data_IF_627729288564
#
_entry.id   IF_627729288564
#
_cell.length_a   1.000
_cell.length_b   1.000
_cell.length_c   1.000
_cell.angle_alpha   90.00
_cell.angle_beta   90.00
_cell.angle_gamma   90.00
#
_symmetry.space_group_name_H-M   'P 1'
#
loop_
_entity.id
_entity.type
_entity.pdbx_description
1 polymer ?
#
# COMPACT_ATOMS: atom_id res chain seq x y z
N UNK A 1 -2.14 -21.65 -13.31
CA UNK A 1 -3.29 -20.69 -13.16
C UNK A 1 -2.90 -19.97 -11.87
N UNK A 2 -2.36 -19.08 -11.56
CA UNK A 2 -1.81 -18.20 -10.35
C UNK A 2 -3.44 -17.82 -9.71
N UNK A 3 -3.93 -18.56 -8.62
CA UNK A 3 -5.17 -17.58 -8.47
C UNK A 3 -5.22 -16.13 -8.68
N UNK A 4 -6.10 -15.47 -8.53
CA UNK A 4 -6.10 -13.96 -8.70
C UNK A 4 -6.52 -13.80 -7.17
N UNK A 5 -5.20 -13.17 -6.18
CA UNK A 5 -6.05 -12.50 -5.30
C UNK A 5 -7.02 -11.82 -4.97
N UNK A 6 -8.07 -12.40 -4.08
CA UNK A 6 -9.63 -11.40 -4.19
C UNK A 6 -9.66 -10.83 -3.12
N UNK A 7 -9.02 -9.22 -3.18
CA UNK A 7 -9.11 -7.86 -2.39
C UNK A 7 -10.69 -7.45 -1.76
N UNK A 8 -11.52 -8.06 -2.19
CA UNK A 8 -12.77 -7.59 -1.90
C UNK A 8 -12.36 -7.56 -0.13
N UNK A 9 -13.48 -6.40 0.48
CA UNK A 9 -13.16 -6.44 2.08
C UNK A 9 -12.13 -6.82 2.23
N UNK A 10 -10.72 -7.08 1.77
CA UNK A 10 -9.25 -7.29 2.76
C UNK A 10 -8.76 -6.15 3.25
N UNK A 11 -7.82 -5.90 4.19
CA UNK A 11 -7.29 -5.07 4.32
C UNK A 11 -5.62 -5.14 3.67
N UNK A 12 -5.95 -4.16 2.62
CA UNK A 12 -4.93 -4.27 1.45
C UNK A 12 -4.01 -2.67 1.79
N UNK A 13 -2.36 -3.39 2.46
CA UNK A 13 -1.68 -2.00 2.82
C UNK A 13 -0.58 -1.82 1.47
N UNK A 14 -0.99 -0.11 0.79
CA UNK A 14 0.36 0.11 0.07
C UNK A 14 1.57 0.42 0.60
N UNK A 15 2.39 0.23 0.60
CA UNK A 15 3.58 0.93 0.66
C UNK A 15 4.44 1.61 -0.25
N UNK A 16 4.39 2.72 -0.31
CA UNK A 16 5.22 3.79 -1.36
C UNK A 16 4.20 3.96 -2.02
N UNK A 17 3.85 5.27 -2.36
CA UNK A 17 2.60 6.04 -2.87
C UNK A 17 3.27 6.21 -4.77
N UNK A 18 4.40 7.43 -3.56
CA UNK A 18 5.43 7.77 -4.37
C UNK A 18 5.07 8.47 -5.62
N UNK A 19 5.79 8.90 -6.01
CA UNK A 19 5.59 10.42 -7.40
C UNK A 19 5.27 10.21 -8.63
N UNK A 20 6.17 8.99 -8.93
CA UNK A 20 5.83 8.50 -10.35
C UNK A 20 6.16 7.14 -10.52
N UNK A 21 6.57 6.18 -9.37
CA UNK A 21 6.47 4.88 -9.48
C UNK A 21 5.08 3.83 -9.66
N UNK A 22 3.80 4.81 -10.32
CA UNK A 22 3.01 3.59 -10.46
C UNK A 22 2.21 3.19 -8.97
N UNK A 23 2.44 3.77 -7.87
CA UNK A 23 1.70 3.88 -6.99
C UNK A 23 0.13 4.24 -6.62
N UNK A 24 0.28 5.03 -7.24
CA UNK A 24 -1.25 5.63 -7.71
C UNK A 24 -1.93 4.38 -8.27
N UNK A 25 -1.50 4.05 -9.37
CA UNK A 25 -2.20 2.95 -10.10
C UNK A 25 -2.44 1.47 -9.18
N UNK A 26 -1.97 1.56 -8.53
CA UNK A 26 -1.36 0.27 -7.46
C UNK A 26 -3.33 0.68 -6.55
N UNK A 27 -3.13 1.54 -5.97
CA UNK A 27 -3.88 2.16 -5.06
C UNK A 27 -5.31 2.15 -5.66
N UNK A 28 -5.57 2.74 -7.27
CA UNK A 28 -6.69 2.58 -7.69
C UNK A 28 -7.59 1.53 -8.20
N UNK A 29 -5.73 0.51 -8.45
CA UNK A 29 -6.60 -0.73 -8.57
C UNK A 29 -7.36 -1.56 -7.29
N UNK A 30 -6.58 -1.51 -6.11
CA UNK A 30 -6.91 -1.93 -5.01
C UNK A 30 -7.98 -1.02 -4.84
N UNK A 31 -8.73 0.06 -4.16
CA UNK A 31 -9.80 0.38 -4.44
C UNK A 31 -10.74 0.05 -5.01
N UNK A 32 -10.83 -0.11 -6.09
CA UNK A 32 -11.53 -0.84 -7.11
C UNK A 32 -12.00 -2.02 -6.92
N UNK A 33 -11.07 -2.58 -6.61
CA UNK A 33 -11.32 -3.74 -6.20
C UNK A 33 -12.58 -4.04 -4.84
N UNK A 34 -12.35 -3.13 -3.97
CA UNK A 34 -13.53 -3.17 -3.08
C UNK A 34 -12.28 -3.30 -1.62
N UNK A 35 -10.91 -3.35 -1.86
CA UNK A 35 -9.67 -3.58 -0.82
C UNK A 35 -10.26 -2.60 0.54
N UNK A 36 -10.02 -3.03 1.44
CA UNK A 36 -10.16 -1.62 2.95
C UNK A 36 -8.31 -1.34 2.66
N UNK A 37 -8.50 0.06 2.18
CA UNK A 37 -7.06 0.50 1.50
C UNK A 37 -6.58 0.95 2.36
N UNK A 38 -4.83 0.81 3.00
CA UNK A 38 -4.27 1.57 3.56
C UNK A 38 -2.93 1.93 3.08
N UNK A 39 -2.83 3.06 2.55
CA UNK A 39 -1.89 3.71 1.94
C UNK A 39 -0.38 4.40 2.30
N UNK A 40 0.46 3.87 2.91
CA UNK A 40 1.50 4.31 3.49
C UNK A 40 3.12 4.81 3.03
N UNK A 41 3.35 5.91 3.30
CA UNK A 41 4.74 6.06 2.79
C UNK A 41 5.49 7.23 3.59
N UNK A 42 6.70 7.26 3.61
CA UNK A 42 7.68 8.20 4.34
C UNK A 42 7.34 9.25 4.03
N UNK A 43 7.41 9.79 2.44
CA UNK A 43 7.49 10.82 2.35
C UNK A 43 5.63 12.10 2.76
N UNK A 44 5.83 12.97 3.06
CA UNK A 44 5.06 13.83 3.56
C UNK A 44 3.96 14.24 2.30
N UNK A 45 3.07 14.61 3.11
CA UNK A 45 1.49 15.23 2.05
C UNK A 45 2.04 16.06 1.01
N UNK A 46 2.72 16.91 1.54
CA UNK A 46 3.20 18.12 0.40
C UNK A 46 4.46 17.50 -0.56
N UNK A 47 5.10 16.64 -0.79
CA UNK A 47 5.91 16.51 -1.47
C UNK A 47 4.82 15.06 -2.39
N UNK A 48 3.76 14.22 -1.74
CA UNK A 48 2.98 13.51 -2.51
C UNK A 48 2.04 14.30 -3.07
N UNK A 49 1.76 15.67 -3.21
CA UNK A 49 0.50 16.11 -3.39
C UNK A 49 -0.17 15.90 -5.14
N UNK A 50 1.12 15.67 -6.03
CA UNK A 50 0.76 15.09 -7.23
C UNK A 50 -0.06 14.00 -7.67
N UNK A 51 0.33 12.89 -6.90
CA UNK A 51 -0.15 11.64 -6.53
C UNK A 51 -1.25 11.71 -5.95
N UNK A 52 -1.74 12.24 -4.86
CA UNK A 52 -3.14 12.33 -3.97
C UNK A 52 -4.16 12.94 -4.92
N UNK A 53 -3.67 14.01 -5.56
CA UNK A 53 -4.53 14.71 -6.69
C UNK A 53 -4.94 13.64 -7.52
N UNK A 54 -3.97 12.74 -8.48
CA UNK A 54 -4.66 12.16 -9.17
C UNK A 54 -5.13 10.55 -8.46
N UNK A 55 -5.17 10.33 -7.30
CA UNK A 55 -6.22 9.41 -6.21
C UNK A 55 -7.23 9.82 -6.43
N UNK A 56 -7.65 11.15 -6.59
CA UNK A 56 -9.31 11.45 -6.43
C UNK A 56 -9.91 11.43 -5.11
N UNK A 57 -11.05 10.73 -5.10
CA UNK A 57 -11.90 10.18 -4.41
C UNK A 57 -12.05 8.85 -3.83
N UNK A 58 -11.00 8.38 -4.08
CA UNK A 58 -10.99 7.08 -3.46
C UNK A 58 -11.06 6.90 -1.45
N UNK A 59 -11.39 5.78 -1.40
CA UNK A 59 -11.67 5.33 0.18
C UNK A 59 -10.12 5.10 0.70
N UNK A 60 -9.64 5.22 1.35
CA UNK A 60 -8.06 4.67 1.90
C UNK A 60 -7.79 5.77 2.86
N UNK A 61 -7.40 4.97 3.71
CA UNK A 61 -6.35 5.14 5.23
C UNK A 61 -5.15 5.93 4.82
N UNK A 62 -4.46 7.01 5.18
CA UNK A 62 -3.40 7.61 4.80
C UNK A 62 -2.30 7.47 5.78
N UNK A 63 -0.93 7.00 5.54
CA UNK A 63 0.07 7.25 6.89
C UNK A 63 1.18 7.82 6.26
N UNK A 64 0.89 9.17 6.23
CA UNK A 64 1.88 10.00 5.22
C UNK A 64 3.44 10.37 6.05
N UNK A 65 4.68 10.30 6.22
CA UNK A 65 5.50 10.62 6.77
C UNK A 65 5.94 9.77 7.57
N UNK A 66 5.32 8.42 7.36
CA UNK A 66 5.64 7.58 8.69
C UNK A 66 5.36 5.83 8.24
N UNK A 67 5.76 5.04 8.72
CA UNK A 67 5.05 3.91 8.56
C UNK A 67 4.35 3.47 9.82
N UNK A 68 3.70 2.71 10.22
CA UNK A 68 3.19 2.18 11.51
C UNK A 68 3.02 0.40 11.06
N UNK A 69 3.92 -0.06 11.88
CA UNK A 69 4.38 -1.92 11.85
C UNK A 69 2.85 -2.73 12.12
N UNK A 70 1.86 -2.26 13.34
CA UNK A 70 0.26 -2.43 13.08
C UNK A 70 -0.03 -2.78 11.78
N UNK A 71 0.22 -1.90 11.02
CA UNK A 71 -0.40 -2.16 9.40
C UNK A 71 -0.30 -2.76 8.38
N UNK A 72 1.45 -3.09 8.75
CA UNK A 72 1.52 -4.23 8.27
C UNK A 72 1.77 -5.51 8.89
N UNK A 73 1.51 -5.90 10.17
CA UNK A 73 1.22 -7.54 10.88
C UNK A 73 -0.28 -7.52 11.01
N UNK A 74 -1.03 -6.65 10.42
CA UNK A 74 -2.63 -6.97 10.16
C UNK A 74 -3.35 -6.64 8.60
N UNK A 75 -2.39 -6.46 7.64
CA UNK A 75 -3.06 -6.45 6.66
C UNK A 75 -2.80 -8.21 5.44
N UNK A 76 -3.97 -8.45 5.20
CA UNK A 76 -4.16 -9.33 4.78
C UNK A 76 -3.38 -9.72 2.78
N UNK A 77 -3.03 -8.55 2.78
CA UNK A 77 -1.97 -8.23 1.58
C UNK A 77 -0.91 -7.13 1.64
N UNK A 78 0.15 -6.95 1.55
CA UNK A 78 1.14 -6.13 1.08
C UNK A 78 1.30 -6.04 -0.60
N UNK A 79 1.15 -4.40 -1.00
CA UNK A 79 1.61 -4.21 -1.95
C UNK A 79 2.67 -3.21 -1.95
N UNK A 80 4.08 -3.84 -2.38
CA UNK A 80 5.45 -2.81 -2.30
C UNK A 80 5.31 -2.68 -3.56
N UNK A 81 5.51 -0.93 -3.73
CA UNK A 81 6.05 -0.11 -5.08
C UNK A 81 7.69 -0.07 -4.79
N UNK A 82 7.79 -0.56 -6.19
CA UNK A 82 9.56 -1.02 -6.73
C UNK A 82 10.40 -0.35 -5.97
N UNK A 83 10.47 1.03 -5.69
CA UNK A 83 11.68 2.05 -4.98
C UNK A 83 11.42 1.46 -3.43
N UNK A 84 10.66 0.16 -2.96
CA UNK A 84 10.96 -0.01 -1.50
C UNK A 84 11.70 -1.25 -1.65
N UNK A 85 13.13 -1.00 -0.94
CA UNK A 85 13.63 -2.61 -0.75
C UNK A 85 12.75 -3.85 -0.60
N UNK A 86 12.74 -4.71 -0.80
CA UNK A 86 12.25 -6.20 -0.67
C UNK A 86 13.36 -6.19 1.13
N UNK A 87 13.80 -6.11 1.50
CA UNK A 87 14.58 -6.01 2.49
C UNK A 87 14.42 -5.03 3.83
N UNK A 88 13.06 -4.63 3.50
CA UNK A 88 12.47 -3.48 4.55
C UNK A 88 12.20 -4.28 5.27
N UNK A 89 12.43 -3.74 6.73
CA UNK A 89 12.12 -4.51 8.01
C UNK A 89 10.57 -4.95 8.34
N UNK A 90 9.95 -3.44 8.09
CA UNK A 90 8.51 -3.58 7.88
C UNK A 90 7.88 -5.18 6.93
N UNK A 91 8.71 -5.06 5.74
CA UNK A 91 8.07 -5.84 5.38
C UNK A 91 8.90 -7.79 5.24
N UNK A 92 9.79 -7.80 6.04
CA UNK A 92 10.50 -8.80 6.48
C UNK A 92 9.30 -9.50 7.15
N UNK A 93 9.34 -8.42 8.72
CA UNK A 93 8.24 -9.13 9.60
C UNK A 93 7.36 -9.25 9.05
N UNK A 94 6.43 -8.82 8.21
CA UNK A 94 5.04 -9.44 7.36
C UNK A 94 5.11 -10.40 6.85
N UNK A 95 6.25 -10.75 6.15
CA UNK A 95 6.79 -12.22 4.93
C UNK A 95 6.89 -13.25 5.93
N UNK A 96 7.33 -12.95 7.52
CA UNK A 96 7.41 -13.99 8.11
C UNK A 96 6.11 -14.42 9.10
N UNK A 97 4.86 -13.76 9.18
CA UNK A 97 3.89 -14.19 8.92
C UNK A 97 3.05 -14.81 8.40
N UNK A 98 3.75 -15.12 7.14
CA UNK A 98 2.99 -15.20 6.15
C UNK A 98 1.90 -14.80 5.28
N UNK A 99 2.04 -13.11 5.05
CA UNK A 99 1.29 -11.67 4.73
C UNK A 99 2.39 -11.71 3.30
N UNK A 100 1.29 -12.14 2.02
CA UNK A 100 1.25 -11.74 0.97
C UNK A 100 2.50 -10.60 0.41
N UNK A 101 3.19 -10.47 -0.49
CA UNK A 101 3.76 -8.95 -0.75
C UNK A 101 4.26 -8.78 -2.26
#
# INVERSE_FOLDING_TARGET
MIPSFNMRGKRVLLMGLGIKDGGVGAALYAARKGARLTITDIQKKKTLAVSLEALGTIQAEYRLGRHVKKDFLSADLIIKNDGVPRTHPLLVAAAARGIPI
#
